data_IF_612792082459
#
_entry.id   IF_612792082459
#
_cell.length_a   1.000
_cell.length_b   1.000
_cell.length_c   1.000
_cell.angle_alpha   90.00
_cell.angle_beta   90.00
_cell.angle_gamma   90.00
#
_symmetry.space_group_name_H-M   'P 1'
#
loop_
_entity.id
_entity.type
_entity.pdbx_description
1 polymer ?
#
# COMPACT_ATOMS: atom_id res chain seq x y z
N UNK A 1 -26.51 -24.63 -15.35
CA UNK A 1 -25.43 -23.93 -15.11
C UNK A 1 -25.60 -22.30 -15.31
N UNK A 2 -25.68 -22.23 -17.41
CA UNK A 2 -26.25 -20.89 -17.05
C UNK A 2 -27.41 -20.21 -16.74
N UNK A 3 -28.45 -20.86 -16.75
CA UNK A 3 -29.71 -20.44 -16.02
C UNK A 3 -29.59 -19.86 -14.38
N UNK A 4 -29.05 -20.99 -13.82
CA UNK A 4 -28.52 -21.20 -12.40
C UNK A 4 -28.09 -19.71 -12.03
N UNK A 5 -27.25 -19.19 -12.69
CA UNK A 5 -25.72 -18.23 -12.20
C UNK A 5 -26.74 -16.68 -13.09
N UNK A 6 -27.52 -16.94 -14.00
CA UNK A 6 -28.39 -15.83 -14.09
C UNK A 6 -29.82 -15.91 -13.30
N UNK A 7 -30.34 -16.36 -13.04
CA UNK A 7 -31.04 -16.65 -11.62
C UNK A 7 -30.61 -15.60 -10.30
N UNK A 8 -29.49 -16.44 -10.38
CA UNK A 8 -28.65 -15.88 -8.98
C UNK A 8 -28.18 -14.32 -9.36
N UNK A 9 -27.80 -13.98 -10.18
CA UNK A 9 -27.74 -12.72 -10.32
C UNK A 9 -28.51 -11.82 -10.94
N UNK A 10 -29.33 -11.83 -11.28
CA UNK A 10 -30.90 -11.16 -11.18
C UNK A 10 -31.77 -11.02 -9.60
N UNK A 11 -31.79 -12.37 -9.20
CA UNK A 11 -32.39 -12.08 -7.64
C UNK A 11 -31.35 -11.51 -6.53
N UNK A 12 -30.65 -11.16 -7.01
CA UNK A 12 -28.86 -10.74 -5.95
C UNK A 12 -28.51 -9.38 -6.09
N UNK A 13 -28.47 -9.39 -7.24
CA UNK A 13 -27.92 -8.07 -7.79
C UNK A 13 -28.83 -6.94 -7.05
N UNK A 14 -27.90 -5.50 -6.53
CA UNK A 14 -28.58 -4.53 -5.52
C UNK A 14 -27.58 -3.22 -6.17
N UNK A 15 -28.00 -2.71 -5.55
CA UNK A 15 -27.27 -1.23 -5.82
C UNK A 15 -26.13 -1.17 -5.03
N UNK A 16 -26.18 -1.33 -3.67
CA UNK A 16 -25.09 -1.31 -2.49
C UNK A 16 -24.06 -2.62 -2.93
N UNK A 17 -24.30 -3.74 -3.15
CA UNK A 17 -23.16 -5.06 -3.52
C UNK A 17 -23.86 -5.37 -4.97
N UNK A 18 -23.42 -4.73 -6.11
CA UNK A 18 -23.50 -5.19 -7.41
C UNK A 18 -22.48 -6.36 -7.96
N UNK A 19 -23.71 -7.10 -8.81
CA UNK A 19 -22.90 -7.90 -9.54
C UNK A 19 -21.66 -7.68 -10.63
N UNK A 20 -21.11 -8.18 -11.42
CA UNK A 20 -19.99 -7.55 -12.33
C UNK A 20 -20.28 -9.41 -13.42
N UNK A 21 -20.52 -8.98 -14.63
CA UNK A 21 -20.05 -10.07 -15.38
C UNK A 21 -19.05 -9.26 -16.38
N UNK A 22 -17.50 -10.20 -16.35
CA UNK A 22 -16.31 -9.75 -17.09
C UNK A 22 -15.99 -10.90 -17.98
N UNK A 23 -15.68 -10.30 -19.06
CA UNK A 23 -15.34 -11.63 -19.98
C UNK A 23 -13.78 -12.14 -19.69
N UNK A 24 -13.79 -13.37 -19.89
CA UNK A 24 -12.88 -14.21 -19.55
C UNK A 24 -11.84 -14.81 -19.93
N UNK A 25 -11.82 -14.75 -21.64
CA UNK A 25 -11.11 -15.20 -22.72
C UNK A 25 -9.91 -14.81 -22.58
N UNK A 26 -9.93 -13.94 -22.36
CA UNK A 26 -8.25 -13.23 -21.97
C UNK A 26 -7.75 -12.65 -20.99
N UNK A 27 -7.15 -13.54 -20.26
CA UNK A 27 -6.77 -13.80 -18.63
C UNK A 27 -6.12 -12.24 -18.32
N UNK A 28 -5.50 -11.45 -19.42
CA UNK A 28 -5.07 -10.33 -18.96
C UNK A 28 -6.16 -8.89 -18.46
N UNK A 29 -6.76 -9.20 -19.79
CA UNK A 29 -7.99 -8.02 -20.12
C UNK A 29 -9.01 -8.55 -18.89
N UNK A 30 -9.37 -9.52 -18.48
CA UNK A 30 -10.18 -10.20 -17.46
C UNK A 30 -9.33 -9.17 -16.05
N UNK A 31 -8.42 -9.51 -15.71
CA UNK A 31 -7.48 -8.53 -14.66
C UNK A 31 -7.40 -7.41 -14.68
N UNK A 32 -7.06 -6.62 -15.98
CA UNK A 32 -7.53 -5.36 -15.61
C UNK A 32 -8.90 -4.70 -15.35
N UNK A 33 -9.85 -5.75 -15.82
CA UNK A 33 -11.18 -5.41 -15.75
C UNK A 33 -11.89 -5.29 -13.72
N UNK A 34 -11.49 -6.26 -13.49
CA UNK A 34 -11.26 -6.66 -12.19
C UNK A 34 -10.74 -5.70 -11.36
N UNK A 35 -9.37 -5.11 -11.46
CA UNK A 35 -8.85 -4.04 -11.07
C UNK A 35 -9.23 -2.78 -11.04
N UNK A 36 -9.66 -2.55 -12.06
CA UNK A 36 -10.47 -1.22 -12.11
C UNK A 36 -11.95 -0.86 -11.55
N UNK A 37 -12.86 -2.05 -11.18
CA UNK A 37 -13.57 -1.95 -10.65
C UNK A 37 -13.28 -1.55 -9.01
N UNK A 38 -12.66 -2.77 -8.55
CA UNK A 38 -11.80 -2.30 -7.36
C UNK A 38 -11.37 -1.25 -7.13
N UNK A 39 -10.44 -0.81 -7.45
CA UNK A 39 -10.00 0.71 -7.54
C UNK A 39 -10.95 1.36 -7.62
N UNK A 40 -11.47 1.62 -8.67
CA UNK A 40 -13.01 2.44 -8.99
C UNK A 40 -13.71 2.87 -7.44
N UNK A 41 -14.37 1.62 -6.62
CA UNK A 41 -15.05 1.60 -5.49
C UNK A 41 -14.35 1.71 -4.21
N UNK A 42 -12.72 1.87 -4.24
CA UNK A 42 -12.21 2.11 -2.77
C UNK A 42 -12.15 3.60 -2.76
N UNK A 43 -11.56 4.38 -4.36
CA UNK A 43 -11.54 5.38 -4.73
C UNK A 43 -12.91 6.43 -3.87
N UNK A 44 -14.09 5.93 -4.37
CA UNK A 44 -15.27 6.64 -4.03
C UNK A 44 -15.03 6.69 -2.77
N UNK A 45 -14.74 5.72 -1.47
CA UNK A 45 -14.97 6.32 -0.18
C UNK A 45 -14.41 7.28 0.33
N UNK A 46 -13.01 8.07 -0.79
CA UNK A 46 -12.72 9.24 -0.62
C UNK A 46 -11.51 9.32 0.93
N UNK A 47 -11.10 7.81 0.66
CA UNK A 47 -9.90 7.64 1.49
C UNK A 47 -9.04 8.76 1.77
N UNK A 48 -8.49 9.37 3.05
CA UNK A 48 -7.21 10.42 3.00
C UNK A 48 -6.10 9.90 3.88
N UNK A 49 -5.33 9.90 3.94
CA UNK A 49 -3.78 9.93 4.54
C UNK A 49 -4.55 10.86 6.09
N UNK A 50 -4.34 10.35 7.21
CA UNK A 50 -4.52 10.85 8.44
C UNK A 50 -3.18 12.03 8.33
N UNK A 51 -3.66 13.07 8.82
CA UNK A 51 -2.57 14.34 9.01
C UNK A 51 -2.25 14.35 10.34
N UNK A 52 -0.25 13.77 9.85
CA UNK A 52 0.71 14.04 11.14
C UNK A 52 0.53 15.37 11.70
N UNK A 53 0.14 15.27 13.26
CA UNK A 53 -0.07 16.38 13.91
C UNK A 53 1.03 17.23 13.88
N UNK A 54 1.76 18.91 14.22
CA UNK A 54 2.65 18.92 14.23
C UNK A 54 4.00 18.34 15.41
N UNK A 55 3.58 18.05 16.21
CA UNK A 55 4.05 17.35 17.58
C UNK A 55 4.62 16.44 17.69
N UNK A 56 4.25 15.23 16.40
CA UNK A 56 4.49 13.87 15.80
C UNK A 56 5.93 14.22 14.91
N UNK A 57 5.38 15.37 13.80
CA UNK A 57 6.48 15.88 13.10
C UNK A 57 7.69 15.87 13.71
N UNK A 58 7.90 17.12 14.69
CA UNK A 58 8.87 17.39 15.67
C UNK A 58 9.56 16.18 16.14
N UNK A 59 8.39 15.46 16.86
CA UNK A 59 9.15 14.00 17.65
C UNK A 59 10.14 12.88 16.28
N UNK A 60 9.54 12.75 15.27
CA UNK A 60 9.97 13.00 14.03
C UNK A 60 11.49 12.74 13.46
N UNK A 61 11.26 13.93 13.72
CA UNK A 61 12.37 15.00 13.47
C UNK A 61 14.21 14.81 14.11
N UNK A 62 12.97 14.86 15.74
CA UNK A 62 14.42 14.57 16.85
C UNK A 62 14.96 12.85 16.81
N UNK A 63 13.71 12.15 16.24
CA UNK A 63 14.03 10.75 16.24
C UNK A 63 15.49 10.38 14.95
N UNK A 64 14.98 11.74 13.86
CA UNK A 64 16.07 11.67 12.56
C UNK A 64 17.43 11.93 12.92
N UNK A 65 17.35 13.02 13.33
CA UNK A 65 18.24 13.18 14.33
C UNK A 65 19.20 12.51 15.39
N UNK A 66 19.16 12.01 16.19
CA UNK A 66 19.23 10.59 17.34
C UNK A 66 20.63 9.83 16.23
N UNK A 67 19.10 9.34 15.18
CA UNK A 67 19.73 7.86 14.17
C UNK A 67 20.98 8.41 13.26
N UNK A 68 21.02 9.80 12.14
CA UNK A 68 21.90 10.38 12.05
C UNK A 68 23.13 10.75 13.01
N UNK A 69 23.23 11.17 13.93
CA UNK A 69 24.25 11.11 14.95
C UNK A 69 24.87 9.41 15.44
N UNK A 70 24.15 8.53 15.69
CA UNK A 70 24.36 7.08 15.59
C UNK A 70 24.91 6.49 14.65
N UNK A 71 24.52 6.94 13.40
CA UNK A 71 25.61 6.73 11.97
C UNK A 71 26.86 7.25 12.26
N UNK A 72 27.22 8.40 12.46
CA UNK A 72 28.06 9.39 12.24
C UNK A 72 29.17 8.67 13.25
N UNK A 73 28.76 8.30 14.43
CA UNK A 73 29.84 7.65 15.47
C UNK A 73 30.31 6.31 15.14
N UNK A 74 29.35 5.37 14.88
CA UNK A 74 29.46 4.11 14.33
C UNK A 74 30.40 4.21 12.77
N UNK A 75 30.39 5.35 12.08
CA UNK A 75 31.04 5.41 11.33
C UNK A 75 32.74 5.50 11.51
N UNK A 76 32.69 6.55 12.99
CA UNK A 76 34.07 6.84 13.50
C UNK A 76 34.91 5.70 14.16
N UNK A 77 34.21 4.79 14.64
CA UNK A 77 35.04 3.60 15.22
C UNK A 77 35.10 2.79 14.04
N UNK A 78 35.34 2.96 13.05
CA UNK A 78 35.74 1.62 12.33
C UNK A 78 37.26 2.24 11.38
N UNK A 79 37.93 3.53 11.85
CA UNK A 79 39.02 3.87 11.99
C UNK A 79 39.70 3.98 13.08
N UNK A 80 40.12 2.60 13.19
CA UNK A 80 41.22 2.54 14.44
C UNK A 80 42.85 2.32 13.27
N UNK A 81 43.47 3.53 13.29
CA UNK A 81 44.93 3.23 12.46
C UNK A 81 45.51 2.16 12.90
N UNK A 82 45.77 1.07 12.60
CA UNK A 82 47.35 -0.07 12.84
C UNK A 82 48.35 1.35 13.08
N UNK A 83 48.66 1.65 14.36
CA UNK A 83 50.17 2.15 14.72
C UNK A 83 50.93 0.84 15.06
N UNK A 84 52.16 1.36 14.79
CA UNK A 84 53.43 0.42 14.80
C UNK A 84 53.65 -1.20 15.18
N UNK A 85 54.65 -1.87 14.64
CA UNK A 85 55.91 -2.63 14.81
C UNK A 85 56.63 -3.00 13.41
N UNK A 86 57.65 -2.01 13.92
CA UNK A 86 59.24 -2.46 13.78
C UNK A 86 59.66 -1.26 12.51
#
# INVERSE_FOLDING_TARGET
YMEAYEETIEATSTEYAPWYVIPADNKWVTRAIVSRVIVKTIKSLNMQWPRVPDSDRQALEKAREQLLAELTNSRQGSRTPKSDAT
#
